data_IF_996002793466
#
_entry.id   IF_996002793466
#
_cell.length_a   1.000
_cell.length_b   1.000
_cell.length_c   1.000
_cell.angle_alpha   90.00
_cell.angle_beta   90.00
_cell.angle_gamma   90.00
#
_symmetry.space_group_name_H-M   'P 1'
#
loop_
_entity.id
_entity.type
_entity.pdbx_description
1 polymer ?
#
# COMPACT_ATOMS: atom_id res chain seq x y z
N UNK A 1 17.06 15.15 -15.74
CA UNK A 1 16.69 13.92 -15.38
C UNK A 1 18.26 12.93 -15.11
N UNK A 2 19.69 13.57 -15.32
CA UNK A 2 21.05 12.74 -14.87
C UNK A 2 21.30 12.78 -13.45
N UNK A 3 20.76 14.08 -12.74
CA UNK A 3 20.69 14.18 -11.26
C UNK A 3 20.71 13.40 -10.21
N UNK A 4 19.50 12.34 -10.86
CA UNK A 4 18.85 11.04 -10.04
C UNK A 4 20.33 9.87 -9.04
N UNK A 5 21.09 9.96 -10.05
CA UNK A 5 22.20 8.95 -9.60
C UNK A 5 22.06 7.46 -8.58
N UNK A 6 20.55 7.01 -8.64
CA UNK A 6 19.91 5.63 -8.61
C UNK A 6 19.09 5.41 -9.56
N UNK A 7 18.19 4.20 -9.31
CA UNK A 7 17.01 4.26 -9.91
C UNK A 7 16.10 4.05 -8.76
N UNK A 8 14.75 5.06 -9.11
CA UNK A 8 14.18 4.88 -8.04
C UNK A 8 12.64 4.93 -8.55
N UNK A 9 11.76 5.27 -7.50
CA UNK A 9 10.48 4.79 -8.20
C UNK A 9 10.10 6.38 -8.69
N UNK A 10 8.66 6.06 -9.29
CA UNK A 10 8.40 7.14 -10.00
C UNK A 10 8.13 8.61 -9.49
N UNK A 11 7.27 8.33 -8.43
CA UNK A 11 6.95 9.86 -6.98
C UNK A 11 8.47 10.49 -6.80
N UNK A 12 9.52 9.70 -6.37
CA UNK A 12 10.85 10.30 -6.01
C UNK A 12 11.60 11.22 -7.32
N UNK A 13 11.46 10.26 -8.15
CA UNK A 13 11.66 10.90 -9.89
C UNK A 13 11.42 12.20 -10.43
N UNK A 14 9.97 12.64 -9.98
CA UNK A 14 9.12 13.52 -9.63
C UNK A 14 9.50 14.78 -8.64
N UNK A 15 9.94 14.09 -7.47
CA UNK A 15 10.31 14.74 -6.72
C UNK A 15 11.93 15.62 -7.03
N UNK A 16 12.76 15.08 -7.59
CA UNK A 16 13.84 15.76 -8.35
C UNK A 16 13.61 17.10 -9.31
N UNK A 17 12.45 16.44 -10.23
CA UNK A 17 11.98 17.49 -10.83
C UNK A 17 11.08 18.86 -10.02
N UNK A 18 11.09 18.65 -9.19
CA UNK A 18 10.32 19.32 -8.16
C UNK A 18 10.96 20.55 -7.46
N UNK A 19 11.83 19.29 -7.00
CA UNK A 19 13.24 20.53 -6.09
C UNK A 19 13.94 20.93 -7.02
N UNK A 20 14.25 20.70 -8.69
CA UNK A 20 15.30 21.17 -9.93
C UNK A 20 14.07 22.75 -10.00
N UNK A 21 12.73 22.70 -10.53
CA UNK A 21 11.64 23.88 -10.45
C UNK A 21 11.72 24.62 -8.83
N UNK A 22 11.58 24.04 -8.45
CA UNK A 22 11.69 25.16 -6.84
C UNK A 22 13.30 25.70 -6.91
N UNK A 23 14.28 25.02 -7.18
CA UNK A 23 15.88 25.93 -6.99
C UNK A 23 15.68 26.73 -8.40
N UNK A 24 15.15 26.97 -9.20
CA UNK A 24 15.41 27.52 -10.55
C UNK A 24 14.62 28.62 -9.82
N UNK A 25 13.61 28.90 -9.06
CA UNK A 25 12.91 29.86 -8.68
C UNK A 25 13.48 30.91 -7.54
N UNK A 26 14.44 30.39 -7.29
CA UNK A 26 15.89 31.20 -6.38
C UNK A 26 14.73 31.57 -5.00
N UNK A 27 14.44 30.47 -4.39
CA UNK A 27 13.81 30.86 -2.94
C UNK A 27 14.89 31.39 -1.74
N UNK A 28 14.08 32.31 -1.17
CA UNK A 28 15.16 32.55 0.31
C UNK A 28 15.56 31.64 0.66
N UNK A 29 14.42 30.64 1.50
CA UNK A 29 14.64 29.40 2.05
C UNK A 29 14.11 28.15 1.91
N UNK A 30 14.37 27.02 1.62
CA UNK A 30 14.48 25.12 1.53
C UNK A 30 13.96 24.86 2.42
N UNK A 31 12.24 24.24 2.30
CA UNK A 31 12.09 23.38 3.24
C UNK A 31 12.23 22.12 2.84
N UNK A 32 12.65 21.28 3.36
CA UNK A 32 13.21 19.59 2.91
C UNK A 32 13.05 18.67 3.88
N UNK A 33 11.71 18.62 4.54
CA UNK A 33 11.51 17.66 6.19
C UNK A 33 11.82 16.20 5.88
N UNK A 34 11.90 15.63 6.53
CA UNK A 34 11.86 14.63 6.85
C UNK A 34 10.70 13.82 7.60
N UNK A 35 9.93 12.97 7.06
CA UNK A 35 8.29 12.56 7.61
C UNK A 35 8.83 11.23 7.62
N UNK A 36 8.92 11.00 8.84
CA UNK A 36 9.44 9.63 9.80
C UNK A 36 8.07 8.68 9.69
N UNK A 37 6.85 9.21 9.97
CA UNK A 37 5.38 8.28 10.64
C UNK A 37 4.50 9.51 9.99
N UNK A 38 3.32 8.42 9.43
CA UNK A 38 1.98 9.24 9.47
C UNK A 38 1.42 8.96 11.24
N UNK A 39 0.18 9.80 11.45
CA UNK A 39 -0.59 9.67 12.23
C UNK A 39 -1.58 7.88 12.02
N UNK A 40 -1.61 6.90 13.14
CA UNK A 40 -1.94 5.52 12.80
C UNK A 40 -3.47 5.23 12.59
N UNK A 41 -3.81 4.68 11.21
CA UNK A 41 -5.02 4.98 11.41
C UNK A 41 -5.96 4.81 12.46
N UNK A 42 -7.19 5.32 12.87
CA UNK A 42 -7.79 4.97 14.07
C UNK A 42 -8.33 3.05 14.52
N UNK A 43 -7.50 3.03 15.31
CA UNK A 43 -8.52 1.55 15.35
C UNK A 43 -8.99 2.14 16.75
N UNK A 44 -10.41 1.48 16.65
CA UNK A 44 -11.41 1.04 17.69
C UNK A 44 -11.27 -0.18 18.63
N UNK A 45 -11.49 0.07 19.62
CA UNK A 45 -10.79 -1.17 20.73
C UNK A 45 -9.82 -1.45 21.42
N UNK A 46 -9.40 -2.24 22.35
CA UNK A 46 -8.13 -2.14 23.62
C UNK A 46 -6.99 -3.20 22.70
N UNK A 47 -7.41 -3.30 20.86
CA UNK A 47 -6.23 -3.85 20.57
C UNK A 47 -5.68 -2.48 20.10
N UNK A 48 -4.86 -1.49 21.21
CA UNK A 48 -3.64 -1.27 21.49
C UNK A 48 -2.24 -1.55 21.60
N UNK A 49 -1.87 -2.88 20.59
CA UNK A 49 -0.87 -3.10 20.00
C UNK A 49 -0.10 -2.43 18.90
N UNK A 50 0.76 -1.40 19.44
CA UNK A 50 1.81 -0.51 19.25
C UNK A 50 1.99 -0.74 17.16
N UNK A 51 1.35 -0.47 16.49
CA UNK A 51 1.09 -1.31 15.35
C UNK A 51 2.10 0.49 14.62
N UNK A 52 3.57 0.40 14.49
CA UNK A 52 4.58 1.35 14.22
C UNK A 52 3.71 1.77 13.19
N UNK A 53 3.70 2.90 12.75
CA UNK A 53 3.13 3.79 12.06
C UNK A 53 4.59 4.54 11.52
N UNK A 54 5.41 3.72 10.12
CA UNK A 54 6.27 4.49 9.60
C UNK A 54 5.97 4.78 8.07
N UNK A 55 6.41 5.29 8.04
CA UNK A 55 6.37 5.88 6.21
C UNK A 55 7.35 5.26 4.87
N UNK A 56 7.56 5.50 3.72
CA UNK A 56 8.09 4.23 3.16
C UNK A 56 9.85 5.05 3.45
N UNK A 57 10.46 4.37 2.96
CA UNK A 57 12.22 4.63 3.85
C UNK A 57 12.11 5.29 2.23
N UNK A 58 12.07 5.48 1.11
CA UNK A 58 12.56 6.48 -0.06
C UNK A 58 11.93 7.89 0.97
N UNK A 59 10.78 7.93 1.17
CA UNK A 59 10.20 9.32 1.30
C UNK A 59 10.63 9.51 2.54
N UNK A 60 11.39 9.32 3.68
CA UNK A 60 11.73 9.43 4.83
C UNK A 60 12.68 9.95 4.19
N UNK A 61 14.20 9.40 3.34
CA UNK A 61 15.17 9.85 2.92
C UNK A 61 15.25 11.18 1.70
N UNK A 62 14.24 11.07 1.30
CA UNK A 62 13.78 12.23 0.24
C UNK A 62 14.69 13.91 0.38
N UNK A 63 14.88 14.26 2.10
CA UNK A 63 15.69 15.72 1.84
C UNK A 63 16.93 14.88 1.93
N UNK A 64 17.86 13.74 2.00
CA UNK A 64 18.95 13.68 1.64
C UNK A 64 19.95 13.18 0.53
N UNK A 65 19.06 12.39 -0.20
CA UNK A 65 19.13 12.33 -1.69
C UNK A 65 18.99 13.41 -2.65
N UNK A 66 18.03 13.73 -2.31
CA UNK A 66 17.79 14.84 -3.02
C UNK A 66 18.79 16.19 -2.58
N UNK A 67 19.19 16.15 -1.37
CA UNK A 67 20.34 17.00 -1.09
C UNK A 67 21.72 16.72 -1.51
N UNK A 68 21.68 15.54 -1.97
CA UNK A 68 23.03 15.12 -2.52
C UNK A 68 23.38 15.33 -4.21
N UNK A 69 21.92 14.87 -4.37
CA UNK A 69 21.73 15.39 -6.42
C UNK A 69 21.78 16.72 -6.65
N UNK A 70 21.28 17.39 -5.42
CA UNK A 70 21.28 19.50 -5.62
C UNK A 70 22.71 19.85 -5.09
N UNK A 71 23.39 19.02 -4.61
CA UNK A 71 24.86 19.68 -3.52
C UNK A 71 25.50 20.65 -4.64
N UNK A 72 25.62 20.54 -5.78
CA UNK A 72 25.90 20.92 -6.78
C UNK A 72 25.90 22.45 -7.50
N UNK A 73 24.28 22.71 -7.30
CA UNK A 73 23.05 23.26 -7.81
C UNK A 73 23.30 25.15 -7.18
N UNK A 74 23.69 25.96 -7.83
CA UNK A 74 24.26 27.18 -7.06
C UNK A 74 22.94 27.99 -6.31
N UNK A 75 22.11 27.70 -5.98
CA UNK A 75 21.00 28.11 -5.53
C UNK A 75 21.05 27.79 -4.49
N UNK A 76 21.03 25.85 -4.19
CA UNK A 76 21.22 25.17 -3.11
C UNK A 76 22.35 25.30 -2.57
N UNK A 77 23.70 25.17 -3.08
CA UNK A 77 25.10 25.55 -2.85
C UNK A 77 24.60 27.18 -1.61
N UNK A 78 24.28 28.32 -1.89
CA UNK A 78 23.89 28.74 -1.25
C UNK A 78 23.39 29.42 -0.02
N UNK A 79 22.06 28.40 -0.69
CA UNK A 79 21.14 28.49 0.88
C UNK A 79 21.49 27.53 2.21
N UNK A 80 22.24 26.41 1.41
CA UNK A 80 23.11 25.64 2.34
C UNK A 80 24.41 26.49 3.01
N UNK A 81 24.74 27.18 2.75
CA UNK A 81 25.97 28.15 3.36
C UNK A 81 25.72 28.69 4.10
N UNK A 82 24.12 29.34 3.45
CA UNK A 82 23.47 30.77 4.20
C UNK A 82 22.87 30.02 5.61
N UNK A 83 22.86 28.83 6.08
CA UNK A 83 21.82 28.04 7.30
C UNK A 83 20.05 28.19 6.77
N UNK A 84 20.21 28.12 5.28
CA UNK A 84 18.62 28.34 5.30
C UNK A 84 17.47 27.44 4.51
N UNK A 85 18.37 25.80 5.07
CA UNK A 85 17.61 24.78 4.31
C UNK A 85 17.40 24.04 5.67
N UNK A 86 15.77 24.05 6.02
CA UNK A 86 14.93 23.32 6.78
C UNK A 86 14.69 21.82 6.39
N UNK A 87 15.27 20.94 7.37
CA UNK A 87 15.17 19.81 7.64
C UNK A 87 14.85 19.19 8.73
N UNK A 88 13.47 19.75 9.03
CA UNK A 88 13.36 19.14 10.54
C UNK A 88 12.66 17.33 10.09
N UNK A 89 12.98 16.87 11.30
CA UNK A 89 12.08 15.53 11.33
C UNK A 89 11.47 15.55 12.18
N UNK A 90 9.96 15.26 11.20
CA UNK A 90 8.36 15.14 11.67
C UNK A 90 8.14 13.82 12.03
N UNK A 91 7.50 13.83 13.27
CA UNK A 91 7.03 12.43 13.71
C UNK A 91 5.45 12.41 14.06
N UNK A 92 4.62 11.83 13.21
CA UNK A 92 3.65 11.85 13.75
C UNK A 92 2.76 10.77 14.14
N UNK A 93 3.30 9.83 15.25
CA UNK A 93 3.19 8.63 15.56
C UNK A 93 2.26 8.45 16.78
N UNK A 94 1.81 9.72 16.96
CA UNK A 94 1.67 9.99 18.21
C UNK A 94 0.14 11.21 18.11
N UNK A 95 -0.09 11.51 17.02
CA UNK A 95 -0.89 12.11 16.31
C UNK A 95 -0.47 13.21 15.60
N UNK A 96 -1.11 14.19 15.08
CA UNK A 96 -0.65 15.71 14.28
C UNK A 96 0.39 16.95 15.81
N UNK A 97 -0.37 16.16 17.11
CA UNK A 97 0.07 17.25 18.26
C UNK A 97 1.26 17.11 18.51
N UNK A 98 1.86 15.96 18.54
CA UNK A 98 3.45 15.06 18.87
C UNK A 98 4.00 16.08 18.25
N UNK A 99 3.94 16.50 16.74
CA UNK A 99 4.91 17.52 15.92
C UNK A 99 4.90 18.80 16.54
N UNK A 100 4.23 19.28 17.42
CA UNK A 100 4.23 20.44 18.18
C UNK A 100 5.79 21.56 18.54
N UNK A 101 6.54 20.71 19.01
CA UNK A 101 7.88 21.16 19.36
C UNK A 101 8.73 21.41 18.07
N UNK A 102 8.65 20.69 16.83
CA UNK A 102 9.75 20.12 16.47
C UNK A 102 9.04 21.76 15.30
N UNK A 103 7.92 22.51 15.15
CA UNK A 103 7.72 23.13 14.39
C UNK A 103 7.45 24.52 15.09
N UNK A 104 7.77 24.29 16.29
CA UNK A 104 8.33 25.57 17.14
C UNK A 104 9.28 25.90 17.06
N UNK A 105 10.58 24.97 16.98
CA UNK A 105 11.80 25.42 16.63
C UNK A 105 12.03 25.44 15.37
N UNK A 106 11.88 24.95 14.07
CA UNK A 106 11.38 25.58 13.19
C UNK A 106 11.14 26.82 12.86
N UNK A 107 9.92 27.24 13.34
CA UNK A 107 9.67 28.88 13.28
C UNK A 107 10.71 29.87 14.01
N UNK A 108 11.44 29.03 15.04
CA UNK A 108 12.51 30.20 15.97
C UNK A 108 13.53 30.56 15.15
N UNK A 109 14.02 29.43 14.09
CA UNK A 109 15.14 29.40 13.18
C UNK A 109 14.82 30.62 12.13
N UNK A 110 13.31 30.71 11.68
CA UNK A 110 12.67 31.58 11.36
C UNK A 110 12.39 33.03 11.31
N UNK A 111 13.08 33.18 13.11
CA UNK A 111 12.76 34.30 13.73
C UNK A 111 11.22 34.70 13.74
N UNK A 112 10.39 33.40 13.90
CA UNK A 112 9.22 33.85 14.51
C UNK A 112 8.73 33.92 16.10
N UNK A 113 8.22 34.35 16.52
CA UNK A 113 7.77 34.10 18.03
C UNK A 113 7.13 33.02 18.50
N UNK A 114 7.35 32.32 19.85
CA UNK A 114 6.59 31.02 19.90
C UNK A 114 5.14 31.27 20.07
N UNK A 115 4.19 32.74 20.52
CA UNK A 115 3.45 32.78 20.91
C UNK A 115 2.55 32.61 19.10
N UNK A 116 3.00 33.20 18.10
CA UNK A 116 2.58 33.08 16.89
C UNK A 116 3.07 31.74 16.25
N UNK A 117 3.86 31.07 16.21
CA UNK A 117 4.09 30.12 15.56
C UNK A 117 3.00 28.58 16.24
N UNK A 118 2.87 28.86 17.62
CA UNK A 118 1.60 27.89 18.06
C UNK A 118 0.35 27.89 17.70
N UNK A 119 0.18 29.52 17.45
CA UNK A 119 -1.22 30.05 16.95
C UNK A 119 -1.51 28.89 15.40
N UNK A 120 -0.25 29.54 14.60
CA UNK A 120 -0.03 28.96 13.33
C UNK A 120 -0.11 27.34 13.36
N UNK A 121 0.52 26.93 14.31
CA UNK A 121 0.37 25.02 14.40
C UNK A 121 -0.99 24.92 14.47
N UNK A 122 -1.49 25.09 15.51
CA UNK A 122 -2.87 24.65 16.07
C UNK A 122 -4.18 25.01 14.95
N UNK A 123 -3.48 26.19 13.74
CA UNK A 123 -4.81 26.47 12.52
C UNK A 123 -4.61 25.25 11.82
N UNK A 124 -3.08 25.23 11.29
CA UNK A 124 -2.37 24.28 10.42
C UNK A 124 -3.29 22.68 10.84
N UNK A 125 -3.09 21.82 12.16
CA UNK A 125 -3.73 20.84 12.62
C UNK A 125 -5.06 20.71 12.53
N UNK A 126 -5.66 22.02 12.67
CA UNK A 126 -7.55 22.31 12.49
C UNK A 126 -7.69 22.17 11.41
N UNK A 127 -6.93 22.59 10.33
CA UNK A 127 -7.31 22.65 9.10
C UNK A 127 -7.06 21.17 8.27
N UNK A 128 -6.02 20.65 8.75
CA UNK A 128 -5.74 18.94 8.32
C UNK A 128 -6.91 18.08 9.28
N UNK A 129 -7.57 18.47 9.94
CA UNK A 129 -8.76 17.71 10.70
C UNK A 129 -9.85 17.91 9.95
N UNK A 130 -9.96 18.93 9.33
CA UNK A 130 -11.41 19.77 8.60
C UNK A 130 -11.32 18.95 7.31
N UNK A 131 -10.27 18.68 6.70
CA UNK A 131 -10.02 17.91 5.47
C UNK A 131 -10.28 16.45 5.48
N UNK A 132 -9.42 16.21 6.36
CA UNK A 132 -9.81 14.29 6.43
C UNK A 132 -11.53 14.17 7.16
N UNK A 133 -12.22 15.21 7.83
CA UNK A 133 -13.59 14.63 8.21
C UNK A 133 -14.16 15.46 6.76
N UNK A 134 -13.61 16.12 5.59
CA UNK A 134 -14.71 16.46 4.46
C UNK A 134 -14.67 15.35 3.85
N UNK A 135 -13.71 14.68 3.66
CA UNK A 135 -13.00 13.10 3.07
C UNK A 135 -14.04 11.92 3.48
N UNK A 136 -13.84 11.87 4.81
CA UNK A 136 -14.86 11.56 5.19
C UNK A 136 -16.55 10.82 4.87
N UNK A 137 -17.10 12.28 5.17
CA UNK A 137 -18.37 12.56 4.62
C UNK A 137 -18.91 12.45 3.31
N UNK A 138 -18.16 12.62 2.76
CA UNK A 138 -17.89 12.73 1.41
C UNK A 138 -17.99 11.42 0.37
N UNK A 139 -17.23 10.49 1.51
CA UNK A 139 -17.30 9.12 1.36
C UNK A 139 -17.90 8.18 1.64
N UNK A 140 -18.59 8.73 2.65
CA UNK A 140 -20.41 8.57 3.33
C UNK A 140 -21.58 8.52 2.31
N UNK A 141 -21.32 9.76 1.65
CA UNK A 141 -22.67 10.19 0.54
C UNK A 141 -22.20 9.73 -0.51
N UNK A 142 -21.03 9.25 -1.19
CA UNK A 142 -20.89 8.20 -2.28
C UNK A 142 -21.47 6.82 -1.79
N UNK A 143 -21.06 6.44 -0.84
CA UNK A 143 -20.97 4.43 -0.54
C UNK A 143 -22.80 4.88 -0.77
N UNK A 144 -23.57 5.85 0.00
CA UNK A 144 -25.18 5.82 0.23
C UNK A 144 -25.97 5.69 -1.01
N UNK A 145 -25.24 6.21 -2.39
CA UNK A 145 -25.74 6.95 -3.66
C UNK A 145 -25.22 5.49 -4.13
N UNK A 146 -24.00 4.67 -4.07
CA UNK A 146 -23.96 3.74 -4.41
C UNK A 146 -24.87 2.52 -4.21
N UNK A 147 -25.64 2.42 -2.83
CA UNK A 147 -26.35 1.79 -2.30
C UNK A 147 -27.88 2.22 -2.90
N UNK A 148 -27.79 3.18 -3.16
CA UNK A 148 -29.22 3.43 -3.82
C UNK A 148 -29.37 2.53 -5.10
N UNK A 149 -28.65 2.24 -5.57
CA UNK A 149 -28.10 2.44 -7.45
C UNK A 149 -27.84 0.74 -7.55
N UNK A 150 -28.25 -0.40 -7.08
CA UNK A 150 -27.76 -1.89 -6.91
C UNK A 150 -26.81 -2.49 -8.07
N UNK A 151 -27.65 -1.99 -9.48
CA UNK A 151 -26.78 -2.58 -10.63
C UNK A 151 -25.74 -1.84 -11.12
N UNK A 152 -25.01 -0.50 -10.43
CA UNK A 152 -23.81 0.54 -10.36
C UNK A 152 -22.80 0.04 -9.17
N UNK A 153 -21.94 -0.11 -9.97
CA UNK A 153 -20.14 -0.32 -9.05
C UNK A 153 -19.51 0.70 -9.26
N UNK A 154 -18.66 0.85 -8.28
CA UNK A 154 -17.56 2.00 -8.14
C UNK A 154 -15.71 1.19 -8.19
N UNK A 155 -15.21 1.61 -8.31
CA UNK A 155 -13.49 1.47 -8.54
C UNK A 155 -13.18 2.29 -7.77
N UNK A 156 -12.03 1.38 -6.77
CA UNK A 156 -11.71 2.19 -5.15
C UNK A 156 -10.38 2.17 -5.87
N UNK A 157 -9.46 3.66 -5.84
CA UNK A 157 -8.20 3.46 -6.17
C UNK A 157 -7.10 3.25 -4.76
N UNK A 158 -6.23 2.19 -4.88
CA UNK A 158 -5.68 1.99 -3.94
C UNK A 158 -4.09 2.17 -4.76
N UNK A 159 -3.26 2.47 -3.23
CA UNK A 159 -2.12 2.92 -3.46
C UNK A 159 -1.49 4.03 -2.56
N UNK A 160 -0.06 4.90 -2.74
CA UNK A 160 0.10 5.92 -1.32
C UNK A 160 0.10 6.80 -1.80
N UNK A 161 -0.11 8.20 -0.96
CA UNK A 161 -0.61 9.67 -1.41
C UNK A 161 0.13 10.10 -2.18
N UNK A 162 1.12 10.08 -2.02
CA UNK A 162 1.95 10.60 -3.49
C UNK A 162 2.21 9.99 -4.73
N UNK A 163 1.41 9.05 -4.46
CA UNK A 163 0.92 8.35 -6.10
C UNK A 163 -0.29 8.38 -6.64
N UNK A 164 -1.09 7.84 -6.13
CA UNK A 164 -2.33 7.13 -6.77
C UNK A 164 -3.13 8.12 -6.47
N UNK A 165 -2.72 9.15 -5.80
CA UNK A 165 -3.67 10.68 -5.34
C UNK A 165 -3.18 12.18 -5.56
N UNK A 166 -2.03 11.57 -6.74
CA UNK A 166 -1.40 12.97 -6.96
C UNK A 166 -1.21 12.70 -8.30
N UNK A 167 -1.88 14.07 -9.10
CA UNK A 167 -2.20 14.33 -10.73
C UNK A 167 -1.20 14.39 -10.87
N UNK A 168 0.30 14.39 -10.84
CA UNK A 168 1.36 14.16 -11.47
C UNK A 168 2.04 12.84 -11.85
N UNK A 169 1.21 12.32 -10.38
CA UNK A 169 2.23 10.42 -10.56
C UNK A 169 0.90 9.70 -10.84
N UNK A 170 -0.41 9.70 -10.96
CA UNK A 170 -1.07 8.76 -11.12
C UNK A 170 -1.42 8.44 -12.63
N UNK A 171 -0.90 9.42 -13.25
CA UNK A 171 -1.15 9.53 -15.17
C UNK A 171 -2.60 9.59 -15.51
N UNK A 172 -3.49 9.94 -15.01
CA UNK A 172 -5.01 10.31 -15.30
C UNK A 172 -5.84 9.34 -14.96
N UNK A 173 -5.26 8.06 -14.60
CA UNK A 173 -6.28 6.81 -14.23
C UNK A 173 -7.26 6.90 -13.35
N UNK A 174 -7.42 7.78 -12.59
CA UNK A 174 -8.63 8.30 -11.76
C UNK A 174 -9.77 8.89 -12.88
N UNK A 175 -9.68 9.44 -13.88
CA UNK A 175 -10.31 10.15 -15.14
C UNK A 175 -10.79 9.33 -15.89
N UNK A 176 -9.51 8.23 -16.42
CA UNK A 176 -9.90 7.40 -17.38
C UNK A 176 -11.02 6.40 -17.02
N UNK A 177 -10.94 6.12 -15.48
CA UNK A 177 -12.36 5.57 -15.21
C UNK A 177 -13.76 6.31 -15.16
N UNK A 178 -13.82 7.51 -14.82
CA UNK A 178 -14.99 8.41 -14.70
C UNK A 178 -15.36 9.05 -15.95
N UNK A 179 -14.67 9.07 -17.11
CA UNK A 179 -15.22 9.03 -18.36
C UNK A 179 -15.61 7.92 -18.99
N UNK A 180 -15.54 7.10 -18.15
CA UNK A 180 -16.52 5.58 -18.43
C UNK A 180 -17.86 5.84 -18.16
N UNK A 181 -18.17 6.65 -17.31
CA UNK A 181 -19.29 6.42 -15.88
C UNK A 181 -19.30 5.66 -14.95
N UNK A 182 -17.93 5.37 -14.61
CA UNK A 182 -17.49 4.82 -13.58
C UNK A 182 -16.86 5.67 -12.25
N UNK A 183 -17.85 5.19 -10.83
CA UNK A 183 -17.16 6.34 -9.88
C UNK A 183 -16.59 5.58 -9.12
N UNK A 184 -15.16 6.86 -8.73
CA UNK A 184 -13.97 6.22 -8.84
C UNK A 184 -13.74 6.69 -6.65
N UNK A 185 -13.33 6.00 -5.83
CA UNK A 185 -13.12 5.82 -4.84
C UNK A 185 -11.66 6.38 -4.37
N UNK A 186 -11.24 7.09 -3.56
CA UNK A 186 -9.86 6.67 -2.95
C UNK A 186 -10.28 6.11 -1.35
N UNK A 187 -9.09 5.52 -1.38
CA UNK A 187 -9.09 4.74 -0.10
C UNK A 187 -9.34 5.29 1.37
N UNK A 188 -9.13 6.44 1.16
CA UNK A 188 -9.09 7.57 2.51
C UNK A 188 -10.42 8.03 2.43
N UNK A 189 -11.26 7.78 1.37
CA UNK A 189 -12.72 7.93 1.74
C UNK A 189 -13.19 6.66 2.46
N UNK A 190 -13.24 5.83 2.51
CA UNK A 190 -13.79 4.06 2.88
C UNK A 190 -13.61 4.29 4.88
N UNK A 191 -14.89 4.00 5.25
CA UNK A 191 -15.11 4.06 6.61
C UNK A 191 -14.20 2.76 7.27
N UNK A 192 -12.82 2.55 6.87
CA UNK A 192 -12.11 1.25 7.22
C UNK A 192 -11.59 1.70 8.76
N UNK A 193 -11.49 2.47 9.29
CA UNK A 193 -10.54 2.30 10.34
C UNK A 193 -11.12 1.99 11.26
N UNK A 194 -12.17 0.77 11.47
CA UNK A 194 -11.90 -0.39 12.52
C UNK A 194 -11.65 -1.52 12.07
N UNK A 195 -11.06 -1.05 10.98
CA UNK A 195 -10.76 -2.91 10.46
C UNK A 195 -9.18 -2.92 11.29
N UNK A 196 -9.08 -4.27 11.47
CA UNK A 196 -7.94 -4.96 12.30
C UNK A 196 -6.59 -4.96 11.17
N UNK A 197 -5.50 -4.17 11.34
CA UNK A 197 -4.20 -4.30 11.06
C UNK A 197 -3.88 -5.41 10.43
N UNK A 198 -3.74 -6.10 9.20
CA UNK A 198 -3.36 -7.63 8.85
C UNK A 198 -1.72 -7.55 9.23
N UNK A 199 -1.72 -8.74 10.11
CA UNK A 199 -0.18 -9.15 10.48
C UNK A 199 0.86 -8.00 10.99
N UNK A 200 1.91 -8.21 11.04
CA UNK A 200 3.33 -6.99 11.47
C UNK A 200 3.03 -6.14 10.59
N UNK A 201 1.93 -5.36 9.78
CA UNK A 201 2.63 -4.36 8.76
C UNK A 201 2.83 -3.10 9.73
N UNK A 202 3.68 -2.77 9.61
CA UNK A 202 4.60 -1.51 10.22
C UNK A 202 4.43 -0.48 9.30
N UNK A 203 4.44 -0.57 7.76
CA UNK A 203 3.85 0.82 6.88
C UNK A 203 2.57 1.70 7.08
N UNK A 204 2.74 2.79 7.36
CA UNK A 204 1.26 3.62 7.88
C UNK A 204 0.36 3.42 6.62
N UNK A 205 0.95 3.54 5.29
CA UNK A 205 -0.23 3.50 3.98
C UNK A 205 0.01 2.05 3.98
N UNK A 206 0.77 1.10 4.13
CA UNK A 206 0.45 -0.02 4.03
C UNK A 206 -0.74 -0.69 4.49
N UNK A 207 -0.84 -0.13 6.66
CA UNK A 207 -2.23 -0.79 7.12
C UNK A 207 -3.47 0.12 6.16
N UNK A 208 -3.30 1.33 6.02
CA UNK A 208 -4.46 1.35 5.39
C UNK A 208 -5.17 0.67 4.08
N UNK A 209 -3.96 0.78 3.10
CA UNK A 209 -4.59 -0.03 2.04
C UNK A 209 -4.78 -1.08 2.33
N UNK A 210 -4.09 -2.44 3.47
CA UNK A 210 -5.05 -3.53 3.45
C UNK A 210 -6.19 -3.49 4.35
N UNK A 211 -6.63 -2.74 4.82
CA UNK A 211 -7.89 -2.27 5.82
C UNK A 211 -9.00 -2.21 4.85
N UNK A 212 -8.28 -1.44 3.97
CA UNK A 212 -9.42 -0.81 2.73
C UNK A 212 -9.48 -1.68 1.70
N UNK A 213 -8.88 -2.88 1.88
CA UNK A 213 -8.52 -4.16 1.19
C UNK A 213 -10.00 -5.21 1.55
N UNK A 214 -9.86 -5.24 2.86
CA UNK A 214 -10.87 -6.06 3.69
C UNK A 214 -12.42 -5.30 3.24
N UNK A 215 -12.27 -4.17 3.36
CA UNK A 215 -13.90 -3.36 3.44
C UNK A 215 -14.22 -3.76 1.69
N UNK A 216 -13.19 -3.29 0.98
CA UNK A 216 -13.39 -3.61 -0.61
C UNK A 216 -13.92 -5.04 -1.11
N UNK A 217 -12.98 -6.09 -0.44
CA UNK A 217 -13.38 -7.36 -0.85
C UNK A 217 -15.05 -7.42 -0.39
N UNK A 218 -15.66 -7.27 1.02
CA UNK A 218 -17.05 -7.52 1.67
C UNK A 218 -17.98 -7.05 1.02
N UNK A 219 -17.26 -5.50 0.20
CA UNK A 219 -18.28 -4.96 -0.16
C UNK A 219 -18.89 -5.10 -1.41
N UNK A 220 -20.39 -5.71 -2.11
CA UNK A 220 -20.63 -6.18 -3.53
C UNK A 220 -20.20 -5.13 -4.56
N UNK A 221 -20.63 -3.70 -4.32
CA UNK A 221 -20.39 -2.91 -5.68
C UNK A 221 -19.60 -2.17 -5.41
N UNK A 222 -18.15 -2.41 -4.65
CA UNK A 222 -16.86 -2.21 -4.96
C UNK A 222 -15.53 -2.80 -5.37
N UNK A 223 -14.93 -2.85 -6.11
CA UNK A 223 -13.61 -3.33 -6.76
C UNK A 223 -12.14 -2.55 -6.66
N UNK A 224 -10.98 -2.95 -7.23
CA UNK A 224 -9.88 -2.55 -6.35
C UNK A 224 -8.99 -2.29 -7.76
N UNK A 225 -8.52 -0.98 -7.83
CA UNK A 225 -7.24 -0.39 -8.76
C UNK A 225 -6.20 0.23 -7.74
N UNK A 226 -5.28 -1.08 -8.12
CA UNK A 226 -3.93 -0.47 -7.00
C UNK A 226 -3.38 0.02 -7.96
N UNK A 227 -1.86 1.08 -7.92
CA UNK A 227 -1.92 2.27 -8.33
C UNK A 227 -0.30 2.01 -7.88
N UNK A 228 0.89 0.89 -8.56
CA UNK A 228 1.74 1.30 -7.80
C UNK A 228 3.07 1.29 -8.79
N UNK A 229 4.31 1.63 -8.49
CA UNK A 229 5.44 1.79 -9.21
C UNK A 229 6.71 0.76 -9.19
N UNK A 230 6.89 0.85 -10.43
CA UNK A 230 8.22 -0.11 -10.93
C UNK A 230 9.55 0.56 -9.74
N UNK A 231 10.01 -0.23 -8.97
CA UNK A 231 11.50 -0.23 -8.09
C UNK A 231 10.28 0.45 -6.53
N UNK A 232 9.59 0.03 -6.35
CA UNK A 232 8.43 0.51 -5.10
C UNK A 232 8.60 -1.06 -4.21
N UNK A 233 9.88 -0.72 -3.27
CA UNK A 233 10.09 -1.43 -2.69
C UNK A 233 8.90 -2.28 -1.21
N UNK A 234 8.32 -1.14 -0.76
CA UNK A 234 7.12 -1.50 0.20
C UNK A 234 6.27 -2.28 -0.55
N UNK A 235 5.82 -1.88 -1.85
CA UNK A 235 4.93 -2.18 -2.52
C UNK A 235 4.97 -4.11 -3.39
N UNK A 236 6.31 -4.08 -3.03
CA UNK A 236 6.53 -5.28 -3.10
C UNK A 236 6.07 -6.85 -2.24
N UNK A 237 6.12 -5.84 -1.16
CA UNK A 237 5.69 -6.99 -0.28
C UNK A 237 3.77 -6.81 0.01
N UNK A 238 3.32 -5.39 -0.35
CA UNK A 238 2.06 -5.57 0.21
C UNK A 238 1.24 -5.79 -1.05
N UNK A 239 1.38 -6.26 -2.35
CA UNK A 239 0.86 -6.91 -3.28
C UNK A 239 0.15 -7.75 -3.56
N UNK A 240 1.34 -8.67 -2.77
CA UNK A 240 1.00 -10.06 -2.60
C UNK A 240 -0.80 -10.27 -1.44
N UNK A 241 -0.23 -9.69 -0.49
CA UNK A 241 -1.36 -9.49 0.76
C UNK A 241 -2.54 -8.69 0.16
N UNK A 242 -2.50 -8.03 -0.68
CA UNK A 242 -3.89 -7.59 -1.70
C UNK A 242 -4.32 -8.18 -2.51
N UNK A 243 -3.68 -8.80 -3.04
CA UNK A 243 -4.14 -9.74 -3.90
C UNK A 243 -4.43 -11.22 -3.20
N UNK A 244 -4.53 -11.46 -2.06
CA UNK A 244 -4.70 -12.58 -1.48
C UNK A 244 -5.90 -12.40 -0.38
N UNK A 245 -6.27 -10.70 -0.27
CA UNK A 245 -7.32 -10.41 0.58
C UNK A 245 -8.62 -10.38 -0.49
N UNK A 246 -8.23 -10.05 -1.81
CA UNK A 246 -9.00 -9.74 -2.77
C UNK A 246 -9.86 -11.25 -2.78
N UNK A 247 -8.91 -12.34 -3.28
CA UNK A 247 -9.10 -13.30 -3.41
C UNK A 247 -9.77 -13.24 -5.01
N UNK A 248 -11.18 -14.07 -5.58
CA UNK A 248 -11.73 -14.65 -6.79
C UNK A 248 -12.48 -12.72 -7.06
N UNK A 249 -12.29 -12.03 -6.15
CA UNK A 249 -12.88 -10.95 -6.51
C UNK A 249 -11.74 -10.11 -7.68
N UNK A 250 -12.49 -9.50 -9.06
CA UNK A 250 -11.73 -9.21 -9.97
C UNK A 250 -11.12 -7.35 -8.73
N UNK A 251 -9.98 -7.45 -9.14
CA UNK A 251 -9.03 -6.40 -8.83
C UNK A 251 -8.57 -6.05 -9.71
N UNK A 252 -7.20 -4.39 -10.14
CA UNK A 252 -6.80 -4.39 -11.29
C UNK A 252 -5.14 -3.94 -10.48
N UNK A 253 -4.11 -4.64 -10.92
CA UNK A 253 -2.86 -3.92 -10.61
C UNK A 253 -2.03 -2.79 -12.15
N UNK A 254 -1.68 -1.93 -11.58
CA UNK A 254 -1.05 -1.07 -12.37
C UNK A 254 0.08 -0.42 -11.74
N UNK A 255 1.20 -1.22 -12.23
CA UNK A 255 2.32 -0.37 -12.34
C UNK A 255 2.95 0.61 -13.37
N UNK A 256 3.37 1.61 -12.72
CA UNK A 256 4.12 2.79 -13.36
C UNK A 256 5.12 3.12 -13.40
N UNK A 257 5.68 3.92 -14.25
CA UNK A 257 7.07 4.14 -14.53
C UNK A 257 7.54 5.38 -15.73
N UNK A 258 8.13 6.46 -15.49
CA UNK A 258 8.18 7.47 -16.27
C UNK A 258 8.52 6.87 -17.89
N UNK A 259 8.41 5.62 -18.44
CA UNK A 259 8.20 5.50 -19.47
C UNK A 259 6.90 4.56 -20.27
N UNK A 260 6.21 4.80 -18.79
CA UNK A 260 4.42 4.10 -18.86
C UNK A 260 4.18 4.17 -20.42
N UNK A 261 3.38 3.63 -21.50
CA UNK A 261 3.15 4.45 -22.22
C UNK A 261 1.05 4.48 -21.98
N UNK A 262 0.29 5.30 -22.20
CA UNK A 262 -0.84 5.86 -21.92
C UNK A 262 -2.09 4.85 -22.17
N UNK A 263 -1.76 4.69 -23.90
CA UNK A 263 -2.58 3.50 -24.73
C UNK A 263 -2.55 2.16 -23.75
N UNK A 264 -1.63 1.51 -23.49
CA UNK A 264 -1.35 0.64 -22.06
C UNK A 264 -2.19 0.55 -21.35
N UNK A 265 -2.05 1.71 -20.91
CA UNK A 265 -3.09 1.75 -19.43
C UNK A 265 -4.66 1.35 -19.81
N UNK A 266 -5.19 2.40 -21.18
CA UNK A 266 -6.47 2.04 -21.54
C UNK A 266 -7.08 0.87 -22.30
N UNK A 267 -6.29 0.23 -22.37
CA UNK A 267 -6.88 -1.48 -22.36
C UNK A 267 -7.18 -2.07 -21.22
N UNK A 268 -6.12 -1.96 -20.40
CA UNK A 268 -5.65 -2.39 -19.31
C UNK A 268 -7.20 -1.91 -18.17
N UNK A 269 -7.18 -1.05 -18.75
CA UNK A 269 -8.40 -0.48 -17.36
C UNK A 269 -10.26 -0.98 -18.17
N UNK A 270 -10.16 -1.04 -19.38
CA UNK A 270 -11.01 -1.33 -20.46
C UNK A 270 -11.69 -3.06 -20.01
N UNK A 271 -10.20 -4.34 -20.51
CA UNK A 271 -10.53 -4.77 -20.38
C UNK A 271 -11.24 -5.41 -18.60
N UNK A 272 -10.50 -5.00 -17.34
CA UNK A 272 -10.77 -4.58 -15.91
C UNK A 272 -12.13 -4.50 -15.99
N UNK A 273 -12.51 -3.71 -16.21
CA UNK A 273 -14.30 -3.14 -16.35
C UNK A 273 -15.05 -4.07 -16.76
N UNK A 274 -14.89 -4.62 -18.10
CA UNK A 274 -14.96 -5.90 -18.89
C UNK A 274 -15.67 -7.34 -17.67
N UNK A 275 -14.02 -7.59 -17.37
CA UNK A 275 -14.12 -8.53 -16.08
C UNK A 275 -14.93 -8.46 -14.87
N UNK A 276 -15.08 -7.07 -14.87
CA UNK A 276 -16.37 -6.71 -13.25
C UNK A 276 -17.20 -7.05 -13.58
N UNK A 277 -18.25 -6.60 -15.01
CA UNK A 277 -19.12 -6.61 -15.41
C UNK A 277 -19.61 -8.11 -15.40
N UNK A 278 -18.63 -8.70 -16.29
CA UNK A 278 -19.12 -10.53 -16.35
C UNK A 278 -18.88 -10.94 -14.81
N UNK A 279 -18.04 -10.84 -13.65
CA UNK A 279 -18.37 -11.10 -12.56
C UNK A 279 -19.44 -11.23 -11.92
N UNK A 280 -19.67 -9.66 -11.64
CA UNK A 280 -20.98 -9.37 -11.68
C UNK A 280 -22.41 -9.99 -11.68
N UNK A 281 -22.31 -10.33 -13.14
CA UNK A 281 -23.52 -11.01 -13.85
C UNK A 281 -23.51 -12.59 -13.62
N UNK A 282 -22.30 -13.36 -13.09
CA UNK A 282 -22.12 -14.45 -13.12
C UNK A 282 -22.50 -14.83 -11.26
N UNK A 283 -22.04 -13.58 -10.49
CA UNK A 283 -22.35 -13.88 -9.17
C UNK A 283 -24.28 -13.45 -9.02
N UNK A 284 -24.69 -13.04 -9.46
CA UNK A 284 -26.18 -12.86 -9.51
C UNK A 284 -27.08 -13.89 -10.38
N UNK A 285 -26.11 -14.81 -11.00
CA UNK A 285 -26.80 -16.08 -11.39
C UNK A 285 -26.24 -17.12 -10.78
N UNK A 286 -25.42 -17.06 -9.78
CA UNK A 286 -24.76 -18.11 -8.84
C UNK A 286 -25.75 -17.74 -7.82
N UNK A 287 -26.33 -16.98 -7.00
CA UNK A 287 -27.30 -16.82 -6.52
C UNK A 287 -28.72 -17.07 -6.53
N UNK A 288 -28.78 -18.07 -7.82
CA UNK A 288 -30.25 -18.49 -8.13
C UNK A 288 -29.96 -20.31 -8.28
N UNK A 289 -28.77 -20.49 -7.89
CA UNK A 289 -28.26 -22.48 -7.48
C UNK A 289 -27.15 -22.40 -6.45
N UNK A 290 -27.42 -22.78 -4.87
CA UNK A 290 -26.88 -22.97 -4.27
C UNK A 290 -26.34 -24.53 -5.04
N UNK A 291 -25.08 -23.97 -5.32
CA UNK A 291 -23.52 -24.88 -5.58
C UNK A 291 -23.14 -24.93 -4.30
N UNK A 292 -23.38 -25.96 -3.70
CA UNK A 292 -22.46 -26.22 -2.46
C UNK A 292 -20.91 -26.79 -2.92
N UNK A 293 -20.60 -25.26 -2.80
CA UNK A 293 -19.00 -25.35 -3.24
C UNK A 293 -18.75 -25.84 -1.25
N UNK A 294 -18.37 -27.16 -1.02
CA UNK A 294 -17.59 -27.72 -0.19
C UNK A 294 -16.58 -26.96 0.44
N UNK A 295 -16.47 -26.09 1.30
CA UNK A 295 -15.75 -24.96 2.02
C UNK A 295 -14.31 -26.12 2.01
N UNK A 296 -13.42 -25.39 1.11
CA UNK A 296 -12.52 -26.02 1.71
C UNK A 296 -11.46 -26.08 2.80
N UNK A 297 -11.02 -26.86 3.75
CA UNK A 297 -10.07 -26.42 4.93
C UNK A 297 -8.88 -26.81 4.53
N UNK A 298 -7.63 -25.96 4.61
CA UNK A 298 -6.31 -26.56 4.37
C UNK A 298 -5.99 -27.14 5.55
N UNK A 299 -4.89 -28.22 5.34
CA UNK A 299 -4.39 -28.70 6.62
C UNK A 299 -3.33 -27.77 7.11
N UNK A 300 -3.25 -28.04 8.04
CA UNK A 300 -2.39 -26.58 8.97
C UNK A 300 -1.01 -27.08 9.76
N UNK A 301 0.24 -26.89 9.88
CA UNK A 301 0.93 -27.65 11.15
C UNK A 301 1.19 -26.66 12.12
N UNK A 302 0.88 -27.22 13.26
CA UNK A 302 0.97 -26.64 14.45
C UNK A 302 2.45 -26.84 14.98
N UNK A 303 3.18 -25.54 14.89
CA UNK A 303 4.64 -25.14 15.38
C UNK A 303 4.78 -25.91 17.04
N UNK A 304 3.59 -25.27 17.90
CA UNK A 304 3.69 -25.80 19.51
C UNK A 304 4.09 -27.23 19.48
N UNK A 305 2.83 -27.58 18.98
CA UNK A 305 2.33 -29.35 19.28
C UNK A 305 3.76 -30.35 18.05
N UNK A 306 4.28 -29.60 17.46
CA UNK A 306 4.70 -30.39 16.17
C UNK A 306 3.85 -31.22 15.30
N UNK A 307 2.67 -31.53 15.22
CA UNK A 307 1.33 -31.94 14.64
C UNK A 307 1.02 -31.18 13.33
N UNK A 308 0.29 -31.93 12.55
CA UNK A 308 -0.49 -31.77 11.20
C UNK A 308 -1.84 -32.04 11.51
N UNK A 309 -2.65 -30.82 11.62
CA UNK A 309 -4.21 -31.03 11.69
C UNK A 309 -4.83 -31.17 10.27
N UNK A 310 -5.57 -32.12 10.02
CA UNK A 310 -6.15 -32.52 8.95
C UNK A 310 -7.37 -30.93 8.48
N UNK A 311 -7.54 -31.33 7.68
CA UNK A 311 -9.15 -30.10 6.81
C UNK A 311 -10.27 -30.48 7.67
N UNK A 312 -10.42 -31.59 8.78
CA UNK A 312 -11.64 -32.02 9.69
C UNK A 312 -11.00 -31.59 11.23
N UNK A 313 -10.42 -31.25 11.35
CA UNK A 313 -9.44 -30.76 12.64
C UNK A 313 -8.73 -31.71 13.37
N UNK A 314 -8.51 -33.01 12.59
CA UNK A 314 -7.90 -33.97 13.91
C UNK A 314 -6.50 -34.35 13.24
N UNK A 315 -5.80 -34.26 14.42
CA UNK A 315 -3.96 -34.31 14.78
C UNK A 315 -3.95 -35.64 14.21
N UNK A 316 -2.44 -35.04 13.12
CA UNK A 316 -1.69 -36.30 13.03
C UNK A 316 -0.35 -36.31 13.21
N UNK A 317 0.35 -37.35 13.45
CA UNK A 317 1.77 -37.74 13.80
C UNK A 317 2.40 -37.29 12.47
N UNK A 318 3.86 -36.55 12.21
CA UNK A 318 4.47 -36.55 10.91
C UNK A 318 4.73 -37.58 10.34
N UNK A 319 4.61 -38.61 11.51
CA UNK A 319 5.11 -40.58 10.86
C UNK A 319 3.56 -40.88 10.53
N UNK A 320 2.46 -40.34 10.44
CA UNK A 320 1.19 -41.06 10.28
C UNK A 320 1.25 -40.88 8.79
N UNK A 321 0.69 -42.11 8.36
CA UNK A 321 0.35 -42.58 6.87
C UNK A 321 -0.39 -41.52 6.14
N UNK A 322 -1.39 -41.06 6.88
CA UNK A 322 -2.38 -39.56 6.58
C UNK A 322 -1.46 -38.64 5.87
N UNK A 323 -0.04 -38.43 6.31
CA UNK A 323 0.49 -37.50 6.17
C UNK A 323 1.39 -37.04 4.71
N UNK A 324 1.38 -36.88 3.91
CA UNK A 324 2.46 -36.71 2.72
C UNK A 324 3.05 -35.39 2.81
N UNK A 325 4.43 -35.46 3.00
CA UNK A 325 5.20 -34.43 2.86
C UNK A 325 5.67 -34.26 1.23
N UNK A 326 5.35 -32.81 0.54
CA UNK A 326 6.14 -32.83 -0.42
C UNK A 326 7.08 -31.77 -0.75
N UNK A 327 8.21 -31.74 -0.69
CA UNK A 327 9.49 -31.01 -0.56
C UNK A 327 9.57 -30.28 -2.42
N UNK A 328 9.82 -28.94 -2.43
CA UNK A 328 10.11 -28.33 -3.02
C UNK A 328 11.42 -28.38 -4.01
N UNK A 329 11.33 -28.39 -5.27
CA UNK A 329 12.46 -28.87 -5.92
C UNK A 329 13.79 -27.19 -5.40
N UNK A 330 14.59 -27.38 -4.87
CA UNK A 330 15.18 -26.25 -4.80
C UNK A 330 16.88 -26.49 -5.56
N UNK A 331 17.01 -27.48 -6.06
CA UNK A 331 18.48 -28.18 -6.61
C UNK A 331 17.89 -29.40 -6.27
N UNK A 332 18.31 -30.65 -7.47
CA UNK A 332 18.17 -31.84 -7.60
C UNK A 332 18.30 -32.70 -6.61
N UNK A 333 20.26 -32.79 -6.50
CA UNK A 333 20.70 -33.17 -5.65
C UNK A 333 20.09 -33.60 -3.85
N UNK A 334 20.21 -32.01 -3.36
CA UNK A 334 19.80 -31.39 -2.32
C UNK A 334 18.65 -32.17 -1.96
N UNK A 335 17.32 -32.04 -2.66
CA UNK A 335 15.77 -32.15 -2.25
C UNK A 335 15.32 -33.90 -2.86
N UNK A 336 16.32 -34.72 -3.58
CA UNK A 336 16.41 -35.91 -3.22
C UNK A 336 17.21 -36.67 -2.10
N UNK A 337 18.16 -35.55 -1.43
CA UNK A 337 18.63 -36.50 -0.62
C UNK A 337 18.01 -36.35 0.68
N UNK A 338 17.40 -34.83 0.75
CA UNK A 338 16.61 -34.36 1.88
C UNK A 338 15.56 -35.89 1.82
N UNK A 339 14.97 -36.04 0.83
CA UNK A 339 13.38 -36.49 0.37
C UNK A 339 13.84 -38.13 0.68
N UNK A 340 15.38 -38.39 0.60
CA UNK A 340 15.68 -39.27 1.09
C UNK A 340 16.01 -40.21 2.28
N UNK A 341 16.31 -39.12 3.07
CA UNK A 341 16.49 -39.07 4.87
C UNK A 341 15.14 -38.86 5.32
N UNK A 342 14.58 -37.90 5.10
CA UNK A 342 12.70 -37.87 5.33
C UNK A 342 12.42 -39.91 5.70
N UNK A 343 12.50 -40.16 4.38
CA UNK A 343 12.04 -41.98 3.89
C UNK A 343 12.33 -42.52 5.16
N UNK A 344 13.32 -42.60 4.81
CA UNK A 344 14.36 -43.08 6.06
C UNK A 344 14.03 -43.20 7.81
N UNK A 345 13.79 -41.69 7.60
CA UNK A 345 13.41 -41.67 9.10
C UNK A 345 11.61 -42.03 9.21
N UNK A 346 10.91 -43.13 8.24
CA UNK A 346 9.67 -43.47 8.23
C UNK A 346 8.53 -42.59 8.26
N UNK A 347 8.99 -41.12 7.27
CA UNK A 347 8.24 -39.97 6.76
C UNK A 347 7.65 -40.16 5.51
N UNK A 348 6.46 -40.58 4.87
CA UNK A 348 6.14 -40.33 3.52
C UNK A 348 6.10 -38.92 3.15
N UNK A 349 7.37 -39.53 2.39
CA UNK A 349 7.84 -38.06 1.33
C UNK A 349 8.15 -38.46 -0.25
N UNK A 350 7.80 -37.15 -0.70
CA UNK A 350 7.90 -36.79 -2.14
C UNK A 350 8.46 -35.65 -2.82
N UNK A 351 9.58 -35.97 -3.38
CA UNK A 351 10.28 -34.61 -4.06
C UNK A 351 9.28 -34.25 -5.59
N UNK A 352 9.15 -32.85 -5.61
CA UNK A 352 8.46 -32.52 -6.79
C UNK A 352 10.19 -32.21 -7.94
N UNK A 353 9.78 -32.16 -9.01
CA UNK A 353 10.57 -32.12 -9.98
C UNK A 353 10.90 -30.81 -10.05
N UNK A 354 12.40 -30.51 -10.64
CA UNK A 354 12.71 -29.21 -11.08
C UNK A 354 11.39 -28.51 -11.97
N UNK A 355 11.14 -26.98 -11.32
CA UNK A 355 10.17 -26.07 -12.20
C UNK A 355 11.04 -26.41 -14.14
N UNK A 356 9.88 -26.77 -14.92
CA UNK A 356 10.04 -27.11 -16.12
C UNK A 356 9.32 -25.68 -16.88
N UNK A 357 9.73 -25.86 -18.72
CA UNK A 357 8.75 -24.63 -19.35
C UNK A 357 7.69 -24.20 -19.12
N UNK A 358 6.81 -25.91 -18.68
CA UNK A 358 5.39 -25.98 -18.50
C UNK A 358 5.24 -25.54 -17.24
N UNK A 359 5.60 -25.03 -15.91
CA UNK A 359 5.28 -24.23 -14.87
C UNK A 359 5.53 -23.29 -14.72
N UNK A 360 6.31 -22.67 -15.21
CA UNK A 360 6.79 -21.47 -15.53
C UNK A 360 5.54 -20.31 -16.54
#
# INVERSE_FOLDING_TARGET
MDRRGASFCWPAEISHGFLENLLDKSPDWLFLPHFRSSPPPRSSGDCQESSKSINCPISQAEPYYLATAFKDHRVYAKLKKAGRILSPVIDFAGGYDSAEKVFLETARTLGCGARQARRAFSAAVRAQRSVEEKIRKEGDKILNELRAHPESFAVVIFGRPYNAFASEAHMGIPRKFATRGITVIPIDMLPCEDEPVYGNMYWSSGQAILKAARFVERHPQLFGCYITNFSCGPDSFLLGFFRDIMGSKPSLTLELDSHVADAGLETRIEAFLDIVKSWREMQSKLEISPVYLRSFRPSRFDIRSGRVIDSRGREHSLYDSHVHLLIPSMGRLNTEALSAVFRGLGINCTCLPPADERIL
#
